data_IF_412281835477
#
_entry.id   IF_412281835477
#
_cell.length_a   1.000
_cell.length_b   1.000
_cell.length_c   1.000
_cell.angle_alpha   90.00
_cell.angle_beta   90.00
_cell.angle_gamma   90.00
#
_symmetry.space_group_name_H-M   'P 1'
#
loop_
_entity.id
_entity.type
_entity.pdbx_description
1 polymer ?
#
# COMPACT_ATOMS: atom_id res chain seq x y z
N UNK A 1 -12.13 3.63 -15.28
CA UNK A 1 -11.17 4.88 -14.04
C UNK A 1 -10.90 4.23 -12.75
N UNK A 2 -9.86 3.51 -13.12
CA UNK A 2 -9.08 3.21 -10.86
C UNK A 2 -9.77 4.11 -9.80
N UNK A 3 -10.29 3.57 -8.99
CA UNK A 3 -10.55 4.45 -7.69
C UNK A 3 -9.28 4.69 -7.04
N UNK A 4 -9.03 5.91 -6.38
CA UNK A 4 -7.94 5.90 -5.62
C UNK A 4 -7.91 5.80 -4.03
N UNK A 5 -7.53 5.18 -2.99
CA UNK A 5 -7.59 5.46 -1.70
C UNK A 5 -6.37 5.33 -1.12
N UNK A 6 -6.35 7.09 -0.50
CA UNK A 6 -5.29 6.91 0.40
C UNK A 6 -5.47 6.69 2.24
N UNK A 7 -6.76 6.72 2.22
CA UNK A 7 -7.07 5.82 4.11
C UNK A 7 -7.91 4.74 3.78
N UNK A 8 -7.12 3.70 4.89
CA UNK A 8 -7.80 2.40 5.04
C UNK A 8 -9.17 2.16 5.28
N UNK A 9 -9.84 3.58 6.23
CA UNK A 9 -10.93 3.11 6.50
C UNK A 9 -12.19 3.42 4.95
N UNK A 10 -11.67 4.35 3.99
CA UNK A 10 -12.53 4.75 2.60
C UNK A 10 -11.92 3.30 2.23
N UNK A 11 -11.39 2.80 1.98
CA UNK A 11 -11.13 1.43 1.44
C UNK A 11 -11.89 0.12 2.15
N UNK A 12 -12.00 0.06 3.00
CA UNK A 12 -12.23 -0.66 4.08
C UNK A 12 -13.97 -0.63 3.93
N UNK A 13 -14.48 0.94 3.94
CA UNK A 13 -16.28 0.90 3.32
C UNK A 13 -16.31 0.59 2.08
N UNK A 14 -15.53 0.98 1.42
CA UNK A 14 -15.74 0.56 -0.12
C UNK A 14 -15.94 -0.78 -0.70
N UNK A 15 -14.82 -1.33 -0.19
CA UNK A 15 -14.52 -2.96 0.03
C UNK A 15 -15.55 -3.88 0.37
N UNK A 16 -16.14 -3.61 1.62
CA UNK A 16 -17.70 -4.06 2.02
C UNK A 16 -18.73 -3.67 1.36
N UNK A 17 -19.08 -2.83 0.28
CA UNK A 17 -19.73 -2.36 -0.22
C UNK A 17 -19.38 -3.07 -2.09
N UNK A 18 -18.53 -3.23 -2.50
CA UNK A 18 -18.04 -4.20 -3.35
C UNK A 18 -18.09 -5.51 -3.45
N UNK A 19 -18.37 -6.55 -4.73
CA UNK A 19 -18.97 -7.67 -4.77
C UNK A 19 -17.57 -7.92 -6.10
N UNK A 20 -17.05 -9.03 -5.91
CA UNK A 20 -16.17 -9.88 -7.17
C UNK A 20 -15.17 -8.96 -7.18
N UNK A 21 -14.66 -9.52 -8.53
CA UNK A 21 -13.37 -8.66 -8.67
C UNK A 21 -13.00 -7.36 -8.95
N UNK A 22 -12.28 -6.75 -7.23
CA UNK A 22 -11.93 -5.16 -7.37
C UNK A 22 -10.91 -4.60 -7.66
N UNK A 23 -10.89 -3.57 -8.63
CA UNK A 23 -9.44 -2.88 -8.84
C UNK A 23 -9.49 -1.97 -8.57
N UNK A 24 -7.97 -1.11 -7.94
CA UNK A 24 -7.97 0.13 -7.13
C UNK A 24 -6.93 0.58 -7.29
N UNK A 25 -6.32 1.72 -6.59
CA UNK A 25 -5.25 2.45 -6.84
C UNK A 25 -5.23 2.78 -5.44
N UNK A 26 -3.88 2.25 -4.55
CA UNK A 26 -3.33 2.91 -3.05
C UNK A 26 -2.24 3.86 -2.93
N UNK A 27 -1.91 4.66 -2.82
CA UNK A 27 -1.05 5.54 -1.83
C UNK A 27 -1.09 5.23 -1.09
N UNK A 28 0.49 4.52 -0.88
CA UNK A 28 0.34 4.49 0.88
C UNK A 28 2.31 3.77 1.15
N UNK A 29 2.60 4.68 2.26
CA UNK A 29 4.45 4.47 3.00
C UNK A 29 4.72 2.93 2.85
N UNK A 30 5.36 2.44 2.63
CA UNK A 30 6.33 0.98 2.85
C UNK A 30 6.93 0.79 4.21
N UNK A 31 5.81 0.39 4.64
CA UNK A 31 7.02 -0.06 6.15
C UNK A 31 7.80 -1.37 6.35
N UNK A 32 7.41 -2.47 6.06
CA UNK A 32 8.04 -3.28 5.95
C UNK A 32 7.83 -4.25 3.95
N UNK A 33 9.17 -5.21 3.74
CA UNK A 33 9.05 -5.96 2.82
C UNK A 33 9.52 -7.04 3.65
N UNK A 34 8.65 -8.49 3.19
CA UNK A 34 8.99 -9.53 3.17
C UNK A 34 9.03 -10.54 2.44
N UNK A 35 10.41 -11.36 2.21
CA UNK A 35 10.92 -12.03 1.47
C UNK A 35 10.67 -13.64 1.55
N UNK A 36 10.05 -14.11 1.52
CA UNK A 36 9.16 -15.44 1.59
C UNK A 36 10.62 -16.42 0.83
N UNK A 37 11.32 -16.60 1.60
CA UNK A 37 12.51 -17.98 1.60
C UNK A 37 12.02 -19.09 1.30
N UNK A 38 11.27 -19.67 0.11
CA UNK A 38 10.93 -20.38 -0.63
C UNK A 38 9.83 -20.17 -2.28
N UNK A 39 10.16 -21.78 -2.69
CA UNK A 39 10.03 -21.85 -3.91
C UNK A 39 9.22 -21.05 -5.15
N UNK A 40 7.56 -20.86 -4.02
CA UNK A 40 6.80 -20.87 -4.81
C UNK A 40 5.84 -20.06 -3.94
N UNK A 41 6.21 -19.16 -2.76
CA UNK A 41 5.44 -18.20 -1.78
C UNK A 41 5.51 -16.62 -2.49
N UNK A 42 4.49 -16.05 -2.76
CA UNK A 42 4.42 -14.88 -3.38
C UNK A 42 5.33 -13.87 -2.36
N UNK A 43 6.03 -12.70 -2.25
CA UNK A 43 6.62 -11.63 -1.40
C UNK A 43 5.31 -10.93 -0.77
N UNK A 44 5.56 -10.50 0.47
CA UNK A 44 4.67 -9.41 0.78
C UNK A 44 4.71 -8.06 1.01
N UNK A 45 4.29 -7.04 1.24
CA UNK A 45 4.64 -5.74 1.89
C UNK A 45 3.62 -5.40 2.77
N UNK A 46 4.10 -4.43 4.01
CA UNK A 46 3.24 -4.01 4.93
C UNK A 46 3.38 -2.70 4.76
N UNK A 47 2.01 -2.48 4.12
CA UNK A 47 2.15 -0.31 3.87
C UNK A 47 1.23 0.07 4.79
N UNK A 48 1.58 1.58 5.37
CA UNK A 48 0.84 2.58 6.38
C UNK A 48 0.20 3.51 5.08
N UNK A 49 -1.23 3.40 5.13
CA UNK A 49 -1.92 4.41 4.62
C UNK A 49 -2.85 5.35 6.00
N UNK A 50 -2.42 6.23 5.41
CA UNK A 50 -2.72 7.58 6.52
C UNK A 50 -3.14 8.75 5.83
N UNK A 51 -3.54 10.16 5.97
CA UNK A 51 -3.78 11.64 5.58
C UNK A 51 -2.29 11.40 4.20
N UNK A 52 -1.99 12.13 3.28
CA UNK A 52 -0.88 12.09 2.27
C UNK A 52 0.39 13.20 3.39
N UNK A 53 -0.44 13.71 3.75
CA UNK A 53 0.74 14.92 4.72
C UNK A 53 1.29 14.15 5.92
N UNK A 54 0.50 12.99 6.37
CA UNK A 54 0.96 11.95 7.76
C UNK A 54 2.51 11.12 7.15
N UNK A 55 1.77 10.86 5.34
CA UNK A 55 3.03 9.89 5.00
C UNK A 55 4.46 10.75 4.77
N UNK A 56 4.61 11.94 4.94
CA UNK A 56 6.02 12.81 5.49
C UNK A 56 6.51 12.92 6.07
N UNK A 57 6.33 12.24 7.79
CA UNK A 57 6.96 11.89 8.55
C UNK A 57 7.11 10.85 8.95
N UNK A 58 8.61 10.76 9.10
CA UNK A 58 9.27 9.23 9.95
C UNK A 58 8.56 8.81 11.22
N UNK A 59 8.00 7.63 10.55
CA UNK A 59 7.24 6.46 11.34
C UNK A 59 8.26 6.17 12.34
N UNK A 60 8.00 6.27 13.89
CA UNK A 60 8.32 5.46 14.98
C UNK A 60 7.63 4.02 15.22
N UNK A 61 7.75 2.82 14.91
CA UNK A 61 7.24 1.98 14.65
C UNK A 61 7.10 1.16 16.26
N UNK A 62 6.29 1.16 16.82
CA UNK A 62 5.99 -0.22 18.33
C UNK A 62 6.49 -1.77 17.58
N UNK A 63 6.84 -2.18 18.65
CA UNK A 63 6.74 -3.80 17.82
C UNK A 63 5.65 -4.63 18.07
N UNK A 64 4.67 -4.31 18.45
CA UNK A 64 3.26 -4.85 18.80
C UNK A 64 1.99 -5.42 17.92
N UNK A 65 2.59 -4.59 16.78
CA UNK A 65 1.29 -4.97 15.37
C UNK A 65 1.79 -6.04 14.58
N UNK A 66 1.11 -7.36 14.91
CA UNK A 66 1.27 -8.79 14.39
C UNK A 66 0.08 -9.06 15.02
N UNK A 67 -1.67 -8.71 14.26
CA UNK A 67 -2.06 -9.66 13.74
C UNK A 67 -3.69 -9.07 12.76
N UNK A 68 -3.49 -10.20 12.11
CA UNK A 68 -4.28 -10.36 11.12
C UNK A 68 -5.69 -10.03 11.19
N UNK A 69 -5.88 -8.74 10.06
CA UNK A 69 -6.99 -8.16 10.03
C UNK A 69 -8.41 -8.50 11.11
N UNK A 70 -7.62 -7.96 12.37
CA UNK A 70 -8.94 -8.16 14.15
C UNK A 70 -9.03 -7.09 14.43
N UNK A 71 -10.42 -6.21 14.52
CA UNK A 71 -10.45 -5.03 15.97
C UNK A 71 -9.45 -5.11 16.46
N UNK A 72 -9.19 -3.83 16.78
CA UNK A 72 -8.26 -3.48 17.78
C UNK A 72 -6.55 -3.02 17.41
N UNK A 73 -6.90 -1.60 17.42
CA UNK A 73 -5.69 -0.64 17.60
C UNK A 73 -4.36 -0.26 16.11
N UNK A 74 -4.57 -1.65 15.07
CA UNK A 74 -3.94 -1.14 14.13
C UNK A 74 -4.70 -1.02 12.46
N UNK A 75 -4.90 0.60 13.39
CA UNK A 75 -6.73 1.28 11.77
C UNK A 75 -5.22 1.88 10.83
N UNK A 76 -4.70 1.51 10.81
CA UNK A 76 -3.48 2.49 9.37
C UNK A 76 -2.87 1.01 8.64
N UNK A 77 -2.51 0.02 9.24
CA UNK A 77 -1.97 -0.83 8.15
C UNK A 77 -2.44 -1.77 7.56
N UNK A 78 -2.16 -2.25 6.28
CA UNK A 78 -2.54 -3.13 5.63
C UNK A 78 -1.23 -4.29 5.20
N UNK A 79 -1.14 -5.42 4.98
CA UNK A 79 -0.82 -6.21 4.61
C UNK A 79 -1.18 -6.49 2.99
N UNK A 80 -0.47 -6.68 2.22
CA UNK A 80 -0.72 -7.27 0.66
C UNK A 80 0.28 -8.38 0.16
N UNK A 81 -0.27 -9.00 -0.58
CA UNK A 81 0.56 -10.03 -1.90
C UNK A 81 0.84 -8.92 -2.98
N UNK A 82 2.33 -9.84 -3.17
CA UNK A 82 2.71 -9.05 -4.81
C UNK A 82 3.31 -10.92 -5.35
N UNK A 83 2.11 -10.79 -6.45
CA UNK A 83 2.82 -11.78 -7.13
C UNK A 83 4.17 -12.02 -8.04
N UNK A 84 4.88 -13.09 -8.04
CA UNK A 84 6.31 -13.50 -8.12
C UNK A 84 6.58 -12.89 -9.42
N UNK A 85 6.02 -12.10 -10.74
CA UNK A 85 6.41 -11.73 -11.72
C UNK A 85 7.03 -10.18 -11.04
N UNK A 86 5.70 -9.88 -10.23
CA UNK A 86 5.95 -8.02 -9.70
C UNK A 86 7.54 -8.27 -8.75
N UNK A 87 7.34 -8.97 -7.72
CA UNK A 87 8.91 -9.44 -7.01
C UNK A 87 10.19 -9.70 -7.86
N UNK A 88 10.34 -9.99 -8.31
CA UNK A 88 11.18 -10.08 -9.78
C UNK A 88 11.77 -9.19 -10.49
N UNK A 89 10.64 -8.38 -10.75
CA UNK A 89 10.92 -7.30 -11.62
C UNK A 89 11.32 -6.10 -10.76
N UNK A 90 10.68 -5.77 -9.43
CA UNK A 90 10.88 -4.46 -9.12
C UNK A 90 11.83 -4.78 -7.60
N UNK A 91 12.21 -5.98 -7.72
CA UNK A 91 13.06 -6.26 -5.91
C UNK A 91 14.15 -6.83 -6.50
N UNK A 92 14.03 -7.95 -7.74
CA UNK A 92 15.30 -8.66 -8.16
C UNK A 92 16.15 -8.16 -9.28
N UNK A 93 15.43 -7.49 -10.57
CA UNK A 93 15.68 -6.83 -11.69
C UNK A 93 16.12 -5.67 -11.65
N UNK A 94 15.66 -4.92 -10.73
CA UNK A 94 15.77 -3.35 -10.58
C UNK A 94 16.42 -3.33 -8.85
N UNK A 95 17.27 -3.66 -8.52
CA UNK A 95 17.87 -3.69 -7.03
C UNK A 95 17.88 -2.48 -7.06
N UNK A 96 19.25 -1.95 -7.58
CA UNK A 96 18.89 -0.36 -7.30
C UNK A 96 17.46 0.50 -7.06
N UNK A 97 16.23 0.52 -7.34
CA UNK A 97 15.37 0.96 -7.31
C UNK A 97 14.43 0.00 -6.33
N UNK A 98 14.60 -0.83 -6.01
CA UNK A 98 13.88 -1.67 -4.66
C UNK A 98 13.45 -0.46 -3.93
N UNK A 99 12.60 -0.90 -3.45
CA UNK A 99 11.88 0.40 -2.39
C UNK A 99 12.27 0.26 -1.01
N UNK A 100 12.27 0.64 -0.18
CA UNK A 100 13.22 0.67 0.71
C UNK A 100 12.17 1.39 2.20
N UNK A 101 12.16 0.86 3.49
CA UNK A 101 11.03 1.42 4.07
C UNK A 101 11.25 3.20 4.25
N UNK A 102 9.87 3.15 4.47
CA UNK A 102 10.01 4.86 4.25
C UNK A 102 9.21 5.27 3.22
N UNK A 103 9.73 4.58 1.94
CA UNK A 103 9.30 5.27 0.67
C UNK A 103 7.67 5.14 0.18
N UNK A 104 7.18 6.07 -0.30
CA UNK A 104 5.97 6.13 -0.28
C UNK A 104 5.57 5.33 -1.99
N UNK A 105 4.30 4.60 -2.10
CA UNK A 105 4.30 3.75 -3.39
C UNK A 105 2.55 4.27 -4.18
N UNK A 106 2.77 3.81 -5.08
CA UNK A 106 1.62 4.34 -5.78
C UNK A 106 1.43 2.96 -6.78
N UNK A 107 0.58 1.74 -5.77
CA UNK A 107 0.33 0.94 -6.03
C UNK A 107 -0.97 0.64 -7.00
N UNK A 108 -1.29 -0.42 -8.25
CA UNK A 108 -2.24 -0.76 -8.23
C UNK A 108 -2.74 -2.18 -7.77
N UNK A 109 -3.67 -2.17 -7.25
CA UNK A 109 -4.32 -2.90 -6.29
C UNK A 109 -5.34 -3.85 -6.95
N UNK A 110 -5.88 -5.20 -6.43
CA UNK A 110 -6.84 -5.70 -6.44
C UNK A 110 -7.47 -6.48 -5.47
N UNK A 111 -8.73 -6.88 -5.36
CA UNK A 111 -8.76 -7.73 -4.20
C UNK A 111 -10.15 -9.04 -5.02
N UNK A 112 -9.62 -10.33 -4.90
CA UNK A 112 -10.12 -12.02 -5.41
C UNK A 112 -9.75 -12.92 -4.04
N UNK A 113 -10.94 -13.19 -3.99
CA UNK A 113 -10.95 -14.63 -2.79
C UNK A 113 -10.27 -13.98 -1.27
N UNK A 114 -10.86 -13.08 -0.75
CA UNK A 114 -10.58 -12.07 0.41
C UNK A 114 -8.88 -11.81 0.32
N UNK A 115 -8.38 -12.18 -0.73
CA UNK A 115 -6.81 -11.55 -0.67
C UNK A 115 -6.78 -10.14 -1.43
N UNK A 116 -5.96 -9.33 -1.22
CA UNK A 116 -5.59 -8.29 -1.43
C UNK A 116 -3.99 -8.30 -2.00
N UNK A 117 -4.05 -8.15 -3.61
CA UNK A 117 -2.54 -8.45 -4.53
C UNK A 117 -2.23 -7.45 -4.85
N UNK A 118 -1.08 -6.82 -5.24
CA UNK A 118 -0.55 -5.60 -5.57
C UNK A 118 0.05 -6.15 -7.49
N UNK A 119 -0.46 -5.59 -8.82
CA UNK A 119 -0.28 -5.84 -9.91
C UNK A 119 0.49 -4.88 -10.47
N UNK A 120 1.22 -4.03 -9.80
CA UNK A 120 2.15 -2.86 -10.01
C UNK A 120 2.17 -1.95 -8.93
N UNK A 121 3.69 -1.41 -8.88
CA UNK A 121 3.48 -0.02 -7.88
C UNK A 121 4.99 0.68 -8.61
N UNK A 122 4.96 2.02 -8.51
CA UNK A 122 5.78 3.28 -9.12
C UNK A 122 6.20 3.49 -7.45
N UNK A 123 7.34 3.95 -7.41
CA UNK A 123 7.58 4.81 -6.35
C UNK A 123 7.84 6.50 -6.44
N UNK A 124 6.75 6.84 -5.33
CA UNK A 124 6.18 8.31 -5.53
C UNK A 124 7.16 9.44 -5.06
N UNK A 125 7.77 10.17 -5.73
CA UNK A 125 8.71 11.20 -5.41
C UNK A 125 8.11 12.44 -4.62
N UNK A 126 8.80 12.88 -3.92
CA UNK A 126 8.77 14.47 -2.96
C UNK A 126 8.06 15.29 -3.89
N UNK A 127 8.27 15.72 -4.77
CA UNK A 127 7.46 16.20 -5.71
C UNK A 127 5.97 15.89 -6.17
N UNK A 128 5.96 14.18 -6.60
CA UNK A 128 4.66 13.94 -6.79
C UNK A 128 3.72 14.10 -5.42
N UNK A 129 4.38 13.91 -4.63
CA UNK A 129 3.95 13.97 -3.16
C UNK A 129 3.07 15.32 -2.46
N UNK A 130 3.93 16.01 -2.73
CA UNK A 130 3.72 18.00 -3.10
C UNK A 130 2.14 18.06 -3.69
N UNK A 131 2.72 17.04 -5.40
CA UNK A 131 1.31 17.60 -6.04
C UNK A 131 -0.01 16.56 -5.94
N UNK A 132 0.06 15.83 -5.19
CA UNK A 132 -0.99 14.60 -4.93
C UNK A 132 -1.39 15.94 -3.28
N UNK A 133 -0.74 15.93 -2.44
CA UNK A 133 -0.85 17.04 -0.70
C UNK A 133 -1.65 17.91 -1.43
N UNK A 134 -1.19 18.47 -2.83
CA UNK A 134 -2.31 19.50 -2.99
C UNK A 134 -3.45 19.74 -3.53
N UNK A 135 -3.82 18.26 -4.44
CA UNK A 135 -4.94 18.52 -5.04
C UNK A 135 -6.05 17.39 -3.87
N UNK A 136 -5.30 16.72 -3.01
CA UNK A 136 -6.14 16.38 -2.04
C UNK A 136 -6.67 17.35 -0.84
N UNK A 137 -5.91 18.45 -0.62
CA UNK A 137 -5.98 19.57 0.70
C UNK A 137 -7.27 20.29 -0.31
N UNK A 138 -6.86 20.35 -1.54
CA UNK A 138 -7.79 21.64 -2.42
C UNK A 138 -9.49 20.55 -2.68
N UNK A 139 -9.92 19.70 -2.48
CA UNK A 139 -11.34 18.83 -2.31
C UNK A 139 -11.09 18.49 -1.06
N UNK A 140 -10.87 18.49 -0.01
CA UNK A 140 -11.36 18.31 1.63
C UNK A 140 -12.19 19.90 1.90
N UNK A 141 -11.58 20.76 1.14
CA UNK A 141 -11.95 22.62 1.72
C UNK A 141 -13.19 23.07 0.32
N UNK A 142 -13.48 22.10 -0.36
CA UNK A 142 -15.02 22.45 -1.60
C UNK A 142 -15.73 22.00 -1.09
#
# INVERSE_FOLDING_TARGET
MDRIFVSIGKLRCWLAKSSGFCRFRLVAQLIEYHENEGQDNPGSIKCKLGELAELTSPVELSPSALSSVSDGQDNHFIWMVMGEKLVFRKFVQNASKKPVEGDVLDMKCYVCEDQLEILDFELVTIRELAVLNSFWRGRDNA
#
